data_IF_264788677302
#
_entry.id   IF_264788677302
#
_cell.length_a   1.000
_cell.length_b   1.000
_cell.length_c   1.000
_cell.angle_alpha   90.00
_cell.angle_beta   90.00
_cell.angle_gamma   90.00
#
_symmetry.space_group_name_H-M   'P 1'
#
loop_
_entity.id
_entity.type
_entity.pdbx_description
1 polymer ?
#
# COMPACT_ATOMS: atom_id res chain seq x y z
N UNK A 1 5.54 11.80 35.27
CA UNK A 1 4.99 12.52 34.07
C UNK A 1 5.47 13.59 33.68
N UNK A 2 6.92 13.71 32.80
CA UNK A 2 7.66 14.85 32.07
C UNK A 2 6.64 15.79 31.35
N UNK A 3 7.11 16.99 31.72
CA UNK A 3 6.51 18.31 31.38
C UNK A 3 7.96 18.62 29.68
N UNK A 4 7.13 18.62 28.31
CA UNK A 4 7.76 18.81 27.39
C UNK A 4 7.70 20.50 27.81
N UNK A 5 8.96 20.35 26.63
CA UNK A 5 9.26 21.80 26.23
C UNK A 5 8.23 22.28 24.93
N UNK A 6 8.10 23.23 24.27
CA UNK A 6 7.10 24.04 23.54
C UNK A 6 7.56 23.72 21.90
N UNK A 7 8.56 23.13 21.79
CA UNK A 7 9.43 22.88 20.82
C UNK A 7 9.41 21.66 21.00
N UNK A 8 9.61 20.84 21.50
CA UNK A 8 9.03 19.17 21.61
C UNK A 8 7.87 18.68 21.03
N UNK A 9 6.68 19.65 21.72
CA UNK A 9 5.37 19.24 21.26
C UNK A 9 5.23 19.64 19.94
N UNK A 10 5.92 21.05 19.40
CA UNK A 10 5.76 21.30 18.10
C UNK A 10 6.12 20.43 17.12
N UNK A 11 7.10 19.90 17.61
CA UNK A 11 8.47 18.90 16.49
C UNK A 11 7.55 17.25 16.63
N UNK A 12 7.41 17.02 17.54
CA UNK A 12 6.31 15.72 17.75
C UNK A 12 5.19 15.66 17.29
N UNK A 13 4.28 16.81 16.92
CA UNK A 13 3.07 17.42 16.22
C UNK A 13 3.00 17.41 14.43
N UNK A 14 4.09 18.05 14.58
CA UNK A 14 4.03 18.06 13.35
C UNK A 14 4.75 16.28 12.40
N UNK A 15 5.44 16.17 13.30
CA UNK A 15 5.63 14.31 12.28
C UNK A 15 4.50 13.69 13.08
N UNK A 16 3.72 13.74 13.64
CA UNK A 16 2.30 12.69 13.55
C UNK A 16 1.37 13.61 13.01
N UNK A 17 1.17 14.88 12.80
CA UNK A 17 0.00 15.27 11.05
C UNK A 17 0.78 14.58 10.20
N UNK A 18 2.29 14.75 10.06
CA UNK A 18 2.85 14.31 8.52
C UNK A 18 2.63 13.06 8.47
N UNK A 19 2.53 12.55 9.56
CA UNK A 19 2.61 11.01 9.45
C UNK A 19 1.35 10.69 9.36
N UNK A 20 -0.03 11.50 10.04
CA UNK A 20 -1.23 11.22 10.00
C UNK A 20 -2.04 12.16 9.32
N UNK A 21 -1.98 12.48 8.24
CA UNK A 21 -2.92 14.05 7.88
C UNK A 21 -4.34 14.28 8.43
N UNK A 22 -5.03 12.86 8.52
CA UNK A 22 -6.66 13.22 9.63
C UNK A 22 -6.62 13.07 10.68
N UNK A 23 -5.75 12.99 11.74
CA UNK A 23 -5.56 12.86 13.12
C UNK A 23 -6.26 13.94 13.57
N UNK A 24 -7.45 13.48 14.28
CA UNK A 24 -8.20 15.05 15.41
C UNK A 24 -7.25 15.06 16.32
N UNK A 25 -7.28 16.62 16.17
CA UNK A 25 -6.27 17.29 17.48
C UNK A 25 -6.15 16.71 18.94
N UNK A 26 -7.91 15.94 19.32
CA UNK A 26 -8.12 15.61 20.38
C UNK A 26 -7.16 13.97 20.41
N UNK A 27 -7.32 13.42 19.28
CA UNK A 27 -6.47 11.92 19.19
C UNK A 27 -5.11 12.34 19.04
N UNK A 28 -4.42 13.32 18.78
CA UNK A 28 -2.96 13.82 18.11
C UNK A 28 -2.45 14.35 20.19
N UNK A 29 -3.49 14.87 20.47
CA UNK A 29 -3.08 15.03 21.88
C UNK A 29 -2.75 13.59 23.13
N UNK A 30 -3.78 13.02 22.60
CA UNK A 30 -4.09 11.58 23.36
C UNK A 30 -2.69 10.83 23.14
N UNK A 31 -2.42 10.55 21.65
CA UNK A 31 -1.18 9.97 21.03
C UNK A 31 0.22 10.30 22.01
N UNK A 32 0.11 11.48 21.69
CA UNK A 32 1.55 12.20 21.96
C UNK A 32 1.84 12.25 23.86
N UNK A 33 0.50 12.36 24.46
CA UNK A 33 1.09 11.58 25.91
C UNK A 33 1.39 10.61 26.13
N UNK A 34 0.66 9.28 25.60
CA UNK A 34 0.98 8.10 25.13
C UNK A 34 2.29 7.85 25.26
N UNK A 35 2.60 8.43 23.54
CA UNK A 35 3.95 8.18 22.92
C UNK A 35 5.15 8.33 24.31
N UNK A 36 4.87 9.67 24.63
CA UNK A 36 6.37 10.29 25.16
C UNK A 36 6.26 10.34 26.53
N UNK A 37 5.00 10.02 27.62
CA UNK A 37 5.06 10.14 28.85
C UNK A 37 4.74 11.17 29.38
N UNK A 38 4.21 12.23 28.58
CA UNK A 38 4.02 13.27 28.75
C UNK A 38 3.13 14.30 29.65
N UNK A 39 3.14 15.12 30.45
CA UNK A 39 1.86 15.86 30.91
C UNK A 39 1.30 17.12 30.22
N UNK A 40 0.86 17.02 29.38
CA UNK A 40 0.42 18.09 28.39
C UNK A 40 -1.22 18.37 28.07
N UNK A 41 -1.56 19.12 28.74
CA UNK A 41 -2.85 19.77 28.84
C UNK A 41 -3.21 20.46 27.38
N UNK A 42 -4.61 20.10 27.12
CA UNK A 42 -5.29 20.29 26.00
C UNK A 42 -5.06 21.94 25.39
N UNK A 43 -5.40 22.76 26.51
CA UNK A 43 -4.69 24.09 26.44
C UNK A 43 -4.18 24.81 25.72
N UNK A 44 -2.92 24.05 26.44
CA UNK A 44 -1.33 24.26 25.74
C UNK A 44 -1.12 23.60 24.41
N UNK A 45 -1.90 22.44 24.08
CA UNK A 45 -1.23 22.29 23.22
C UNK A 45 -2.28 22.49 22.04
N UNK A 46 -3.92 23.50 22.02
CA UNK A 46 -4.37 23.81 21.48
C UNK A 46 -3.51 24.89 20.68
N UNK A 47 -3.07 26.14 21.39
CA UNK A 47 -2.55 27.24 21.42
C UNK A 47 -1.15 27.26 20.56
N UNK A 48 -0.61 26.28 21.11
CA UNK A 48 0.92 25.56 19.95
C UNK A 48 0.43 25.45 18.63
N UNK A 49 -0.63 24.80 18.67
CA UNK A 49 -0.96 24.31 17.24
C UNK A 49 -1.32 25.44 16.42
N UNK A 50 -2.46 26.21 17.01
CA UNK A 50 -2.76 27.51 16.15
C UNK A 50 -1.85 28.32 15.91
N UNK A 51 -1.25 28.76 17.05
CA UNK A 51 0.38 29.41 16.50
C UNK A 51 0.95 29.04 15.46
N UNK A 52 1.11 27.68 14.69
CA UNK A 52 2.16 26.97 13.89
C UNK A 52 1.07 27.05 13.11
N UNK A 53 2.51 26.74 11.69
CA UNK A 53 2.47 26.25 10.21
C UNK A 53 1.50 25.16 10.35
N UNK A 54 1.22 24.30 11.40
CA UNK A 54 0.31 23.11 11.84
C UNK A 54 -1.04 23.51 11.88
N UNK A 55 -1.39 24.65 11.75
CA UNK A 55 -2.75 24.67 11.59
C UNK A 55 -3.08 24.76 10.29
N UNK A 56 -2.65 25.25 9.32
CA UNK A 56 -2.75 24.95 8.03
C UNK A 56 -3.27 23.84 7.21
N UNK A 57 -2.17 23.08 7.97
CA UNK A 57 -2.39 21.38 7.75
C UNK A 57 -3.71 20.81 8.15
N UNK A 58 -4.14 21.33 9.31
CA UNK A 58 -5.35 20.79 10.04
C UNK A 58 -6.93 21.48 9.38
N UNK A 59 -6.64 22.57 9.05
CA UNK A 59 -7.58 22.91 8.30
C UNK A 59 -8.85 22.54 7.24
N UNK A 60 -7.44 21.63 6.60
CA UNK A 60 -7.83 20.74 5.24
C UNK A 60 -8.70 19.79 5.65
N UNK A 61 -8.91 19.46 7.63
CA UNK A 61 -9.56 17.99 7.74
C UNK A 61 -10.43 18.19 8.57
N UNK A 62 -10.83 19.22 8.86
CA UNK A 62 -11.83 19.92 10.00
C UNK A 62 -13.26 20.52 9.46
N UNK A 63 -13.55 19.99 8.51
CA UNK A 63 -15.42 19.78 8.04
C UNK A 63 -15.65 18.22 8.22
N UNK A 64 -16.09 17.91 9.36
CA UNK A 64 -16.32 16.52 9.91
C UNK A 64 -16.41 16.29 11.28
N UNK A 65 -16.61 16.84 12.53
CA UNK A 65 -17.06 16.03 14.00
C UNK A 65 -18.19 17.21 14.87
N UNK A 66 -19.32 16.79 15.03
CA UNK A 66 -19.95 17.03 16.28
C UNK A 66 -20.74 15.71 16.36
N UNK A 67 -20.64 14.47 17.15
CA UNK A 67 -20.96 14.14 18.38
C UNK A 67 -22.05 12.40 17.86
N UNK A 68 -21.77 11.31 17.73
CA UNK A 68 -22.65 10.62 18.62
C UNK A 68 -21.99 9.25 17.69
N UNK A 69 -22.44 7.91 18.52
CA UNK A 69 -21.95 6.76 18.44
C UNK A 69 -21.84 6.16 16.83
N UNK A 70 -20.72 5.41 17.17
CA UNK A 70 -20.08 4.61 16.13
C UNK A 70 -21.01 3.56 15.26
N UNK A 71 -22.11 4.39 14.40
CA UNK A 71 -22.25 3.66 13.07
C UNK A 71 -21.29 3.98 11.88
N UNK A 72 -20.78 3.16 11.59
CA UNK A 72 -20.10 3.92 10.28
C UNK A 72 -20.98 4.56 9.67
N UNK A 73 -20.31 6.28 9.59
CA UNK A 73 -21.35 6.95 7.93
C UNK A 73 -21.62 6.63 7.20
N UNK A 74 -22.66 6.46 6.16
CA UNK A 74 -23.60 5.69 5.36
C UNK A 74 -22.51 6.66 4.16
N UNK A 75 -21.84 6.38 3.78
CA UNK A 75 -20.66 7.51 2.91
C UNK A 75 -21.46 7.24 1.16
N UNK A 76 -22.59 7.85 1.81
CA UNK A 76 -23.36 8.17 0.47
C UNK A 76 -23.85 9.61 -0.46
N UNK A 77 -22.97 10.87 0.03
CA UNK A 77 -23.30 11.60 -0.62
C UNK A 77 -22.29 12.76 -1.60
N UNK A 78 -21.07 12.10 -1.86
CA UNK A 78 -19.95 11.80 -2.93
C UNK A 78 -19.12 10.87 -3.56
N UNK A 79 -19.53 9.84 -3.07
CA UNK A 79 -19.06 8.73 -3.40
C UNK A 79 -18.89 8.69 -5.05
N UNK A 80 -17.69 8.47 -5.80
CA UNK A 80 -17.53 8.29 -6.78
C UNK A 80 -18.55 6.90 -7.31
N UNK A 81 -18.67 6.63 -8.35
CA UNK A 81 -19.65 5.36 -8.79
C UNK A 81 -18.15 4.22 -8.93
N UNK A 82 -18.69 2.92 -8.96
CA UNK A 82 -17.65 2.34 -8.75
C UNK A 82 -16.86 2.22 -10.53
N UNK A 83 -15.76 1.53 -10.25
CA UNK A 83 -15.07 1.08 -11.16
C UNK A 83 -15.39 -0.22 -12.12
N UNK A 84 -15.76 0.01 -13.12
CA UNK A 84 -16.53 -1.31 -14.01
C UNK A 84 -15.32 -2.51 -14.03
N UNK A 85 -16.01 -3.21 -13.52
CA UNK A 85 -14.99 -4.56 -13.77
C UNK A 85 -15.26 -5.48 -14.32
N UNK A 86 -14.33 -6.25 -15.32
CA UNK A 86 -15.40 -7.32 -16.19
C UNK A 86 -16.28 -8.51 -15.56
N UNK A 87 -16.93 -9.10 -16.37
CA UNK A 87 -18.08 -9.98 -15.70
C UNK A 87 -17.32 -11.10 -14.81
N UNK A 88 -16.55 -11.71 -15.59
CA UNK A 88 -15.91 -12.81 -15.44
C UNK A 88 -14.14 -12.08 -14.91
N UNK A 89 -13.75 -11.50 -13.78
CA UNK A 89 -12.74 -10.62 -13.61
C UNK A 89 -11.38 -12.11 -13.63
N UNK A 90 -11.69 -12.73 -13.02
CA UNK A 90 -10.71 -13.53 -12.64
C UNK A 90 -10.32 -14.35 -14.34
N UNK A 91 -10.96 -15.15 -15.06
CA UNK A 91 -10.66 -15.06 -16.28
C UNK A 91 -9.80 -13.68 -17.33
N UNK A 92 -10.47 -12.78 -16.75
CA UNK A 92 -9.76 -11.60 -17.50
C UNK A 92 -8.30 -11.06 -16.97
N UNK A 93 -7.91 -11.34 -15.68
CA UNK A 93 -6.83 -11.47 -15.07
C UNK A 93 -6.11 -12.30 -15.64
N UNK A 94 -6.67 -13.59 -15.87
CA UNK A 94 -5.50 -14.82 -16.48
C UNK A 94 -5.13 -14.98 -17.58
N UNK A 95 -5.72 -14.11 -18.48
CA UNK A 95 -5.75 -13.88 -20.07
C UNK A 95 -4.51 -12.73 -19.92
N UNK A 96 -4.99 -11.61 -19.21
CA UNK A 96 -4.04 -10.40 -19.06
C UNK A 96 -2.88 -11.23 -18.82
N UNK A 97 -2.39 -12.00 -17.58
CA UNK A 97 -0.99 -12.30 -17.59
C UNK A 97 -0.36 -13.11 -18.68
N UNK A 98 -1.12 -13.97 -19.33
CA UNK A 98 -0.66 -14.82 -20.27
C UNK A 98 -0.28 -14.03 -21.79
N UNK A 99 -1.33 -12.96 -22.24
CA UNK A 99 -0.51 -11.89 -22.82
C UNK A 99 0.05 -10.71 -23.16
N UNK A 100 -0.14 -10.21 -21.55
CA UNK A 100 0.79 -9.28 -21.69
C UNK A 100 1.84 -9.40 -21.10
N UNK A 101 3.10 -8.22 -21.51
CA UNK A 101 4.36 -8.09 -21.21
C UNK A 101 4.34 -7.80 -19.50
N UNK A 102 3.42 -7.30 -18.63
CA UNK A 102 2.84 -6.56 -17.95
C UNK A 102 2.19 -7.44 -16.62
N UNK A 103 2.84 -8.11 -15.60
CA UNK A 103 2.64 -8.57 -14.64
C UNK A 103 1.09 -8.75 -14.21
N UNK A 104 0.41 -7.60 -14.16
CA UNK A 104 -1.26 -7.54 -13.80
C UNK A 104 -1.72 -6.43 -14.16
N UNK A 105 -3.05 -6.43 -14.11
CA UNK A 105 -4.01 -5.15 -14.31
C UNK A 105 -4.44 -4.45 -13.39
N UNK A 106 -4.29 -3.19 -13.06
CA UNK A 106 -6.12 -2.55 -12.00
C UNK A 106 -6.66 -1.74 -12.89
N UNK A 107 -8.02 -1.65 -12.08
CA UNK A 107 -8.79 -1.06 -13.56
C UNK A 107 -9.00 0.46 -13.08
N UNK A 108 -8.89 1.25 -14.15
CA UNK A 108 -8.87 2.77 -13.82
C UNK A 108 -10.79 3.19 -13.67
N UNK A 109 -10.94 4.61 -13.17
CA UNK A 109 -11.77 5.32 -13.52
C UNK A 109 -12.15 5.99 -14.73
N UNK A 110 -10.93 6.32 -14.98
CA UNK A 110 -11.31 7.14 -16.85
C UNK A 110 -10.96 6.32 -17.31
N UNK A 111 -10.38 7.31 -18.66
CA UNK A 111 -10.32 6.80 -20.13
C UNK A 111 -9.24 5.46 -20.54
N UNK A 112 -8.79 5.26 -19.17
CA UNK A 112 -7.51 4.13 -19.15
C UNK A 112 -7.68 3.32 -17.48
N UNK A 113 -7.27 1.91 -18.13
CA UNK A 113 -6.80 0.78 -17.28
C UNK A 113 -5.05 0.93 -16.75
N UNK A 114 -4.75 0.31 -16.03
CA UNK A 114 -3.11 0.42 -15.59
C UNK A 114 -2.96 -0.84 -16.04
N UNK A 115 -1.46 -1.12 -16.73
CA UNK A 115 -0.77 -2.70 -16.49
C UNK A 115 0.55 -1.92 -15.94
N UNK A 116 0.70 -3.19 -14.54
CA UNK A 116 1.54 -3.02 -13.63
C UNK A 116 2.75 -4.21 -13.76
N UNK A 117 4.22 -3.61 -13.66
CA UNK A 117 5.23 -4.70 -13.37
C UNK A 117 6.34 -4.03 -12.24
N UNK A 118 6.07 -5.58 -11.30
CA UNK A 118 7.46 -5.15 -10.53
C UNK A 118 8.89 -5.53 -11.05
N UNK A 119 9.43 -5.30 -10.35
CA UNK A 119 11.02 -5.94 -10.58
C UNK A 119 10.83 -7.74 -11.16
N UNK A 120 11.61 -7.90 -11.43
CA UNK A 120 11.40 -9.94 -12.41
C UNK A 120 11.54 -10.90 -10.89
N UNK A 121 12.25 -10.42 -9.90
CA UNK A 121 12.13 -11.00 -8.53
C UNK A 121 10.51 -10.97 -7.79
N UNK A 122 10.30 -10.28 -7.93
CA UNK A 122 8.91 -9.62 -7.24
C UNK A 122 7.73 -10.58 -8.29
N UNK A 123 8.12 -10.00 -9.51
CA UNK A 123 7.03 -10.39 -10.78
C UNK A 123 7.13 -12.23 -10.42
N UNK A 124 7.97 -12.90 -10.22
CA UNK A 124 8.03 -14.60 -10.08
C UNK A 124 7.08 -14.76 -8.36
N UNK A 125 7.51 -13.94 -7.42
CA UNK A 125 6.90 -14.32 -6.34
C UNK A 125 5.47 -14.07 -6.50
N UNK A 126 4.69 -12.69 -7.41
CA UNK A 126 3.30 -12.55 -7.54
C UNK A 126 2.82 -14.08 -8.63
N UNK A 127 3.53 -14.82 -9.46
CA UNK A 127 3.17 -15.89 -10.71
C UNK A 127 2.68 -16.71 -9.07
N UNK A 128 3.46 -17.08 -8.36
CA UNK A 128 3.49 -18.00 -7.04
C UNK A 128 2.29 -17.99 -6.49
N UNK A 129 2.07 -17.24 -6.15
CA UNK A 129 0.66 -16.70 -4.80
C UNK A 129 -0.08 -16.93 -6.08
N UNK A 130 -0.69 -16.32 -6.88
CA UNK A 130 -1.41 -16.42 -7.96
C UNK A 130 -1.76 -17.78 -8.24
N UNK A 131 -0.75 -18.63 -8.64
CA UNK A 131 -0.69 -20.36 -8.68
C UNK A 131 -1.34 -20.86 -7.40
N UNK A 132 -0.86 -20.16 -6.53
CA UNK A 132 -1.41 -21.17 -5.03
C UNK A 132 -2.84 -20.77 -4.79
N UNK A 133 -3.37 -19.62 -5.21
CA UNK A 133 -4.48 -19.23 -4.77
C UNK A 133 -5.76 -19.65 -5.82
N UNK A 134 -4.59 -19.95 -7.28
CA UNK A 134 -5.69 -20.79 -7.93
C UNK A 134 -5.75 -22.70 -7.72
N UNK A 135 -4.62 -22.84 -7.28
CA UNK A 135 -4.87 -24.69 -6.68
C UNK A 135 -5.74 -24.58 -5.60
N UNK A 136 -5.87 -23.67 -4.40
CA UNK A 136 -7.12 -23.17 -3.73
C UNK A 136 -8.41 -23.22 -3.62
N UNK A 137 -8.45 -23.25 -5.29
CA UNK A 137 -10.10 -22.66 -5.99
C UNK A 137 -10.21 -21.31 -6.26
N UNK A 138 -9.21 -20.33 -6.15
CA UNK A 138 -9.97 -19.22 -6.66
C UNK A 138 -10.21 -18.86 -7.68
N UNK A 139 -11.80 -18.23 -8.23
CA UNK A 139 -12.52 -17.40 -7.61
C UNK A 139 -13.34 -17.87 -6.27
N UNK A 140 -13.44 -19.44 -6.00
CA UNK A 140 -14.16 -20.09 -5.43
C UNK A 140 -15.22 -20.45 -6.23
N UNK A 141 -16.93 -21.06 -5.77
CA UNK A 141 -17.06 -20.34 -4.55
C UNK A 141 -16.75 -20.89 -3.55
N UNK A 142 -16.76 -20.20 -1.97
CA UNK A 142 -16.03 -20.43 -0.92
C UNK A 142 -16.62 -19.91 0.30
N UNK A 143 -17.38 -21.31 1.40
CA UNK A 143 -17.39 -21.14 2.19
C UNK A 143 -17.26 -19.73 3.08
N UNK A 144 -17.50 -19.25 4.38
CA UNK A 144 -17.16 -17.87 4.88
C UNK A 144 -15.97 -18.41 5.80
N UNK A 145 -15.49 -20.07 6.40
CA UNK A 145 -14.61 -20.06 6.82
C UNK A 145 -13.37 -20.29 5.95
N UNK A 146 -13.28 -20.29 5.08
CA UNK A 146 -12.32 -20.87 3.62
C UNK A 146 -12.09 -19.24 3.16
N UNK A 147 -13.47 -18.05 3.28
CA UNK A 147 -13.15 -16.73 2.54
C UNK A 147 -11.66 -16.30 3.59
N UNK A 148 -12.19 -16.48 5.04
CA UNK A 148 -11.81 -15.80 5.83
C UNK A 148 -9.89 -15.96 6.03
N UNK A 149 -10.36 -17.64 5.71
CA UNK A 149 -8.19 -18.21 5.60
C UNK A 149 -8.16 -17.89 4.53
N UNK A 150 -8.54 -17.85 3.12
CA UNK A 150 -7.88 -17.02 1.96
C UNK A 150 -7.71 -15.70 1.97
N UNK A 151 -8.38 -14.82 2.20
CA UNK A 151 -8.35 -13.06 3.37
C UNK A 151 -7.24 -13.44 3.45
N UNK A 152 -6.88 -13.83 5.00
CA UNK A 152 -6.03 -13.99 6.18
C UNK A 152 -4.74 -14.36 5.85
N UNK A 153 -4.32 -15.26 4.04
CA UNK A 153 -3.33 -15.70 3.63
C UNK A 153 -2.16 -14.75 3.38
N UNK A 154 -1.02 -15.51 3.35
CA UNK A 154 0.24 -15.00 2.92
C UNK A 154 0.37 -14.15 1.72
N UNK A 155 -0.07 -15.17 0.74
CA UNK A 155 -0.67 -15.22 -0.69
C UNK A 155 -1.06 -13.75 -0.85
N UNK A 156 -2.72 -13.84 -0.62
CA UNK A 156 -3.54 -12.68 -0.35
C UNK A 156 -2.77 -11.37 -0.03
N UNK A 157 -2.22 -11.51 1.30
CA UNK A 157 -1.74 -10.30 1.56
C UNK A 157 -0.07 -9.91 0.52
N UNK A 158 0.31 -10.91 0.12
CA UNK A 158 1.19 -10.17 -0.69
C UNK A 158 0.63 -9.75 -2.26
N UNK A 159 -0.18 -10.13 -2.82
CA UNK A 159 -1.09 -9.62 -4.27
C UNK A 159 -1.54 -8.09 -3.46
N UNK A 160 -2.04 -8.19 -2.62
CA UNK A 160 -2.81 -6.80 -2.05
C UNK A 160 -1.74 -6.02 -2.13
N UNK A 161 -0.61 -6.25 -1.47
CA UNK A 161 0.32 -5.32 -1.61
C UNK A 161 0.63 -4.44 -2.51
N UNK A 162 0.93 -5.49 -3.27
CA UNK A 162 1.69 -4.83 -4.98
C UNK A 162 0.38 -4.20 -5.73
N UNK A 163 -0.90 -4.73 -5.56
CA UNK A 163 -1.92 -4.05 -6.30
C UNK A 163 -1.93 -2.90 -5.63
N UNK A 164 -2.03 -2.59 -4.57
CA UNK A 164 -2.39 -1.44 -3.17
C UNK A 164 -1.11 -0.98 -4.03
N UNK A 165 0.40 -1.14 -3.90
CA UNK A 165 1.45 -0.10 -4.28
C UNK A 165 1.00 0.35 -5.76
N UNK A 166 0.29 -0.20 -6.42
CA UNK A 166 -0.17 0.19 -7.90
C UNK A 166 -1.18 1.25 -7.69
N UNK A 167 -2.22 0.87 -7.41
CA UNK A 167 -3.23 2.06 -7.19
C UNK A 167 -2.83 3.15 -6.85
N UNK A 168 -2.02 3.92 -5.24
CA UNK A 168 -1.57 4.16 -4.96
C UNK A 168 -0.90 5.68 -5.86
N UNK A 169 -0.41 5.03 -6.77
CA UNK A 169 0.52 5.57 -8.32
C UNK A 169 -0.87 6.53 -9.15
N UNK A 170 -1.93 5.82 -9.16
CA UNK A 170 -3.05 6.05 -10.51
C UNK A 170 -4.47 6.55 -9.38
N UNK A 171 -3.71 7.01 -8.10
CA UNK A 171 -5.09 7.39 -7.37
C UNK A 171 -6.46 7.06 -7.04
N UNK A 172 -6.18 5.30 -6.98
CA UNK A 172 -6.96 4.50 -6.22
C UNK A 172 -7.69 4.48 -4.81
N UNK A 173 -8.61 4.33 -4.77
CA UNK A 173 -9.00 3.72 -3.44
C UNK A 173 -8.21 2.72 -3.13
N UNK A 174 -8.40 2.26 -1.85
CA UNK A 174 -8.67 1.14 -0.90
C UNK A 174 -9.85 0.12 -1.33
N UNK A 175 -10.72 0.42 -1.56
CA UNK A 175 -12.00 0.20 -1.79
C UNK A 175 -11.89 -0.47 -2.89
N UNK A 176 -11.32 0.63 -3.98
CA UNK A 176 -11.62 -0.14 -5.54
C UNK A 176 -10.29 -0.91 -5.57
N UNK A 177 -9.17 -1.81 -4.89
CA UNK A 177 -8.56 -2.82 -5.38
C UNK A 177 -9.01 -3.56 -4.43
N UNK A 178 -9.94 -3.51 -3.45
CA UNK A 178 -10.32 -4.58 -2.33
C UNK A 178 -11.47 -5.39 -3.12
N UNK A 179 -12.51 -4.58 -3.87
CA UNK A 179 -13.19 -4.77 -5.33
C UNK A 179 -12.80 -5.75 -6.35
N UNK A 180 -11.50 -5.17 -6.53
CA UNK A 180 -11.30 -5.46 -7.31
C UNK A 180 -10.50 -7.50 -7.36
N UNK A 181 -9.92 -7.30 -6.13
CA UNK A 181 -9.61 -8.82 -5.68
C UNK A 181 -10.78 -9.66 -5.47
N UNK A 182 -11.64 -8.68 -4.94
CA UNK A 182 -13.08 -9.46 -4.38
C UNK A 182 -13.38 -10.81 -5.95
N UNK A 183 -13.76 -9.67 -6.95
CA UNK A 183 -13.57 -10.17 -8.04
C UNK A 183 -13.15 -10.93 -8.97
N UNK A 184 -11.67 -10.69 -8.89
CA UNK A 184 -10.69 -11.37 -9.25
C UNK A 184 -10.14 -12.94 -8.39
N UNK A 185 -10.30 -12.86 -7.22
CA UNK A 185 -9.95 -14.28 -5.93
C UNK A 185 -10.91 -14.42 -5.75
N UNK A 186 -12.39 -13.95 -5.13
CA UNK A 186 -13.14 -14.38 -4.70
C UNK A 186 -13.25 -13.81 -3.23
N UNK A 187 -12.59 -12.67 -2.86
CA UNK A 187 -12.78 -12.34 -1.61
C UNK A 187 -11.86 -11.20 -1.06
N UNK A 188 -12.28 -9.88 -1.03
CA UNK A 188 -11.68 -9.05 0.13
C UNK A 188 -11.13 -8.93 0.77
N UNK A 189 -9.14 -8.53 0.99
CA UNK A 189 -8.83 -9.01 2.14
C UNK A 189 -9.41 -7.94 3.37
N UNK A 190 -9.01 -6.92 2.53
CA UNK A 190 -8.98 -5.70 3.54
C UNK A 190 -9.50 -5.73 4.86
N UNK A 191 -10.50 -6.35 5.57
CA UNK A 191 -10.66 -6.71 6.48
C UNK A 191 -9.63 -7.20 7.62
N UNK A 192 -8.67 -8.38 6.96
CA UNK A 192 -7.79 -9.34 7.27
C UNK A 192 -6.52 -9.29 7.31
N UNK A 193 -6.34 -7.74 7.06
CA UNK A 193 -5.23 -7.10 6.54
C UNK A 193 -4.45 -7.01 7.97
N UNK A 194 -3.28 -7.38 8.24
CA UNK A 194 -2.27 -6.82 9.48
C UNK A 194 -2.62 -5.63 9.58
N UNK A 195 -2.60 -4.64 10.93
CA UNK A 195 -2.41 -3.40 11.31
C UNK A 195 -0.93 -3.58 11.90
N UNK A 196 0.02 -2.96 11.06
CA UNK A 196 1.21 -2.52 11.31
C UNK A 196 1.79 -1.44 11.92
N UNK A 197 2.79 -1.07 13.01
CA UNK A 197 3.13 -0.26 13.31
C UNK A 197 4.18 0.65 12.26
N UNK A 198 4.18 1.60 12.57
CA UNK A 198 5.81 2.44 12.40
C UNK A 198 7.04 1.38 12.10
N UNK A 199 7.02 1.26 13.56
CA UNK A 199 8.23 0.46 13.94
C UNK A 199 8.28 -1.00 13.57
N UNK A 200 7.09 -1.64 13.08
CA UNK A 200 7.57 -3.46 12.34
C UNK A 200 7.15 -2.58 10.51
N UNK A 201 7.13 -1.61 10.29
CA UNK A 201 7.03 -1.51 8.52
C UNK A 201 8.87 -0.92 8.30
N UNK A 202 8.95 -0.13 8.99
CA UNK A 202 10.44 -0.14 9.21
C UNK A 202 11.61 -1.05 9.40
N UNK A 203 11.02 -2.24 10.35
CA UNK A 203 11.70 -3.49 10.37
C UNK A 203 11.72 -4.42 9.23
N UNK A 204 10.73 -4.68 8.87
CA UNK A 204 9.81 -4.80 7.14
C UNK A 204 10.88 -4.74 6.21
N UNK A 205 10.63 -3.71 6.24
CA UNK A 205 11.89 -2.83 5.20
C UNK A 205 13.13 -3.38 5.24
N UNK A 206 13.86 -3.04 6.61
CA UNK A 206 15.32 -3.69 6.77
C UNK A 206 15.51 -4.55 6.56
N UNK A 207 14.48 -6.14 6.58
CA UNK A 207 14.74 -7.21 6.71
C UNK A 207 14.82 -7.37 5.20
N UNK A 208 13.68 -6.71 4.31
CA UNK A 208 13.76 -7.26 2.82
C UNK A 208 14.84 -6.80 2.01
N UNK A 209 15.40 -5.33 2.59
CA UNK A 209 16.74 -5.06 1.45
C UNK A 209 17.83 -5.91 2.18
N UNK A 210 17.67 -6.53 3.46
CA UNK A 210 19.06 -7.41 4.13
C UNK A 210 19.10 -8.44 3.21
N UNK A 211 17.76 -9.46 2.97
CA UNK A 211 17.62 -10.29 2.40
C UNK A 211 18.23 -10.30 0.98
N UNK A 212 17.61 -9.29 0.37
CA UNK A 212 17.53 -9.07 -1.17
C UNK A 212 19.11 -8.33 -1.80
N UNK A 213 19.97 -8.07 -0.73
CA UNK A 213 21.31 -7.48 -0.13
C UNK A 213 22.09 -9.02 -0.74
N UNK A 214 21.48 -9.83 0.70
CA UNK A 214 22.18 -11.30 0.75
C UNK A 214 22.32 -12.30 -0.69
N UNK A 215 20.82 -12.44 -1.39
CA UNK A 215 20.45 -12.99 -2.40
C UNK A 215 21.93 -11.80 -3.52
N UNK A 216 21.47 -11.04 -3.92
CA UNK A 216 22.59 -10.97 -4.64
C UNK A 216 24.04 -10.87 -4.79
N UNK A 217 24.14 -10.70 -3.06
CA UNK A 217 25.51 -11.20 -3.02
C UNK A 217 26.03 -12.85 -3.34
N UNK A 218 24.88 -13.63 -3.13
CA UNK A 218 25.22 -14.82 -2.85
C UNK A 218 25.23 -15.05 -4.98
N UNK A 219 24.22 -14.46 -5.67
CA UNK A 219 24.26 -14.01 -7.15
C UNK A 219 25.89 -14.46 -8.07
N UNK A 220 26.25 -13.07 -7.30
CA UNK A 220 27.31 -12.52 -7.72
C UNK A 220 28.53 -13.24 -7.37
N UNK A 221 28.40 -14.01 -6.76
CA UNK A 221 29.11 -14.97 -5.93
C UNK A 221 29.66 -16.14 -6.99
N UNK A 222 28.04 -17.02 -7.15
CA UNK A 222 28.00 -18.38 -7.53
C UNK A 222 28.00 -18.23 -9.12
N UNK A 223 27.71 -16.78 -9.96
CA UNK A 223 27.25 -16.80 -11.39
C UNK A 223 28.01 -15.53 -12.08
N UNK A 224 28.97 -16.00 -12.83
CA UNK A 224 29.66 -14.83 -13.59
C UNK A 224 28.94 -14.06 -14.35
N UNK A 225 27.74 -14.71 -14.82
CA UNK A 225 26.85 -13.79 -15.64
C UNK A 225 26.34 -12.40 -14.84
N UNK A 226 26.25 -12.80 -13.46
CA UNK A 226 25.65 -12.17 -12.44
C UNK A 226 26.22 -10.51 -12.50
N UNK A 227 27.51 -10.06 -12.91
CA UNK A 227 28.19 -9.08 -12.92
C UNK A 227 27.38 -7.65 -14.19
N UNK A 228 26.83 -8.69 -14.93
CA UNK A 228 26.18 -8.02 -16.43
C UNK A 228 25.10 -7.15 -15.86
N UNK A 229 24.67 -7.81 -14.92
CA UNK A 229 22.85 -7.35 -14.34
C UNK A 229 22.56 -6.93 -13.47
N UNK A 230 23.85 -6.87 -12.35
CA UNK A 230 23.82 -6.70 -10.30
C UNK A 230 24.65 -5.48 -10.57
N UNK A 231 24.23 -3.94 -10.74
CA UNK A 231 25.12 -3.32 -10.32
C UNK A 231 25.99 -3.23 -9.04
N UNK A 232 27.06 -3.08 -8.88
CA UNK A 232 28.06 -2.73 -7.72
C UNK A 232 28.63 -1.20 -7.39
N UNK A 233 29.09 -1.35 -6.26
CA UNK A 233 30.04 0.07 -5.94
C UNK A 233 31.10 -0.25 -6.12
N UNK A 234 32.11 0.60 -6.18
CA UNK A 234 33.48 0.91 -6.14
C UNK A 234 34.68 -0.50 -5.01
N UNK A 235 33.65 -0.94 -3.95
CA UNK A 235 33.54 -2.42 -3.16
C UNK A 235 33.26 -3.35 -3.38
N UNK A 236 32.57 -3.38 -5.09
CA UNK A 236 32.08 -4.88 -5.49
C UNK A 236 30.27 -5.13 -4.95
N UNK A 237 30.16 -4.27 -3.88
CA UNK A 237 28.97 -4.31 -2.97
C UNK A 237 27.90 -4.21 -4.21
N UNK A 238 26.41 -5.32 -4.00
CA UNK A 238 25.20 -4.35 -4.78
C UNK A 238 24.94 -3.43 -4.31
N UNK A 239 24.27 -2.38 -5.08
CA UNK A 239 23.90 -1.06 -4.78
C UNK A 239 22.24 -1.29 -4.91
N UNK A 240 22.00 -0.26 -3.74
CA UNK A 240 20.43 -0.53 -2.76
C UNK A 240 19.95 0.68 -3.22
N UNK A 241 18.89 1.09 -4.58
CA UNK A 241 18.05 2.18 -4.86
C UNK A 241 16.64 1.50 -3.65
N UNK A 242 16.53 2.71 -2.86
CA UNK A 242 15.15 2.01 -2.68
C UNK A 242 13.65 2.38 -3.59
N UNK A 243 14.08 3.12 -4.70
CA UNK A 243 12.48 3.63 -5.19
C UNK A 243 13.08 2.30 -6.20
N UNK A 244 14.05 1.51 -6.70
CA UNK A 244 14.09 0.56 -7.61
C UNK A 244 13.80 -1.02 -7.16
N UNK A 245 14.25 -0.96 -5.93
CA UNK A 245 14.75 -2.32 -4.91
C UNK A 245 13.67 -2.30 -3.75
N UNK A 246 13.02 -1.68 -3.25
CA UNK A 246 12.31 -1.56 -2.28
C UNK A 246 11.04 -2.32 -2.38
N UNK A 247 10.41 -2.79 -1.05
CA UNK A 247 9.58 -3.63 -0.83
C UNK A 247 8.54 -2.77 -1.67
N UNK A 248 7.88 -3.65 -2.50
CA UNK A 248 6.40 -3.53 -3.58
C UNK A 248 6.89 -2.00 -4.27
N UNK A 249 7.99 -1.66 -5.11
CA UNK A 249 7.92 -1.10 -5.81
C UNK A 249 8.07 -1.43 -7.13
N UNK A 250 6.60 -1.01 -8.06
CA UNK A 250 5.93 -0.83 -9.37
C UNK A 250 6.16 0.31 -10.27
N UNK A 251 6.76 -0.21 -11.30
CA UNK A 251 6.13 0.23 -13.24
C UNK A 251 4.75 -0.04 -12.46
N UNK A 252 4.35 1.38 -13.07
CA UNK A 252 2.52 1.34 -14.24
C UNK A 252 2.58 2.64 -14.92
N UNK A 253 2.03 1.51 -16.22
CA UNK A 253 2.12 1.85 -17.46
C UNK A 253 -0.15 2.47 -17.64
N UNK A 254 -0.59 3.40 -18.33
CA UNK A 254 -1.68 3.42 -19.15
C UNK A 254 -1.74 2.23 -19.89
N UNK A 255 -3.45 1.80 -19.98
CA UNK A 255 -2.96 0.60 -20.78
C UNK A 255 -4.81 1.09 -21.72
N UNK A 256 -5.21 0.47 -22.76
CA UNK A 256 -6.49 0.64 -23.36
C UNK A 256 -7.42 -0.38 -22.61
N UNK A 257 -8.59 0.35 -22.34
CA UNK A 257 -9.77 -0.23 -21.44
C UNK A 257 -10.24 -1.45 -22.35
N UNK A 258 -10.08 -1.44 -24.00
CA UNK A 258 -10.61 -2.45 -24.80
C UNK A 258 -9.84 -3.69 -25.10
N UNK A 259 -8.59 -3.97 -25.09
CA UNK A 259 -7.27 -4.80 -25.20
C UNK A 259 -6.72 -4.88 -23.96
N UNK A 260 -6.63 -4.57 -22.90
CA UNK A 260 -5.58 -4.02 -21.85
C UNK A 260 -4.17 -4.31 -22.18
N UNK A 261 -4.06 -4.11 -23.54
CA UNK A 261 -2.10 -4.72 -23.49
C UNK A 261 -2.01 -3.35 -24.61
N UNK A 262 -2.42 -2.38 -25.19
CA UNK A 262 -1.98 -1.03 -25.87
C UNK A 262 -1.77 -0.30 -24.80
N UNK A 263 -0.27 0.11 -24.96
CA UNK A 263 0.47 0.74 -23.74
C UNK A 263 0.36 2.41 -24.17
N UNK A 264 0.20 3.61 -23.90
CA UNK A 264 -0.30 4.86 -23.66
C UNK A 264 1.09 5.75 -22.73
N UNK A 265 2.39 4.89 -22.44
CA UNK A 265 3.42 5.73 -21.24
C UNK A 265 3.07 5.45 -19.74
N UNK A 266 4.01 5.62 -19.13
CA UNK A 266 4.69 5.74 -17.66
C UNK A 266 3.76 6.41 -17.16
N UNK A 267 3.00 5.74 -16.18
CA UNK A 267 2.83 6.80 -15.04
C UNK A 267 4.18 7.13 -13.76
N UNK A 268 3.81 8.66 -13.61
CA UNK A 268 4.98 8.89 -12.54
C UNK A 268 4.67 8.50 -11.05
#
# INVERSE_FOLDING_TARGET
>A
MEQPTDGQVLDAARILYSSNPNIGRAKALATLKTENNWDLGNKRFKKLIDASDIAQSIAGAQEDTAGGAQQRPDATKDALPPIPLPKDAHAALVRYMETSRRCFRIYGRGEYDYGVSPNMDQQLLIGICHDRLLKLGAPGPWDEKTKILIAGSSEMYTIWNYWWAAGRKVCLTEEDIGRQLEAEYGVDPRPWLPVLSKAQLLQRKAMFKAKSLELKRAMLKSDPEAQKVIPVDSKGEPVWDEKIHGEYVVQVVKVSKEDGVTEYGTVA
#
